data_IF_966893190458
#
_entry.id   IF_966893190458
#
_cell.length_a   1.000
_cell.length_b   1.000
_cell.length_c   1.000
_cell.angle_alpha   90.00
_cell.angle_beta   90.00
_cell.angle_gamma   90.00
#
_symmetry.space_group_name_H-M   'P 1'
#
loop_
_entity.id
_entity.type
_entity.pdbx_description
1 polymer ?
#
# COMPACT_ATOMS: atom_id res chain seq x y z
N UNK A 1 -29.94 2.31 27.15
CA UNK A 1 -28.22 2.33 26.36
C UNK A 1 -28.82 1.68 25.18
N UNK A 2 -28.83 2.23 24.19
CA UNK A 2 -29.22 1.59 22.51
C UNK A 2 -28.04 1.76 21.74
N UNK A 3 -28.25 0.27 22.02
CA UNK A 3 -27.10 -0.39 21.56
C UNK A 3 -27.52 -0.57 19.50
N UNK A 4 -28.53 0.17 18.64
CA UNK A 4 -28.98 0.36 17.57
C UNK A 4 -28.45 0.79 17.08
N UNK A 5 -27.34 2.01 17.45
CA UNK A 5 -26.17 2.59 17.10
C UNK A 5 -24.61 1.90 16.25
N UNK A 6 -24.51 0.77 17.01
CA UNK A 6 -23.84 0.03 16.27
C UNK A 6 -23.72 -0.88 15.27
N UNK A 7 -25.42 -1.47 15.33
CA UNK A 7 -25.94 -2.25 14.66
C UNK A 7 -25.79 -2.05 13.16
N UNK A 8 -25.93 -0.35 12.83
CA UNK A 8 -25.45 0.15 11.56
C UNK A 8 -24.64 -0.14 11.33
N UNK A 9 -23.14 -0.63 11.69
CA UNK A 9 -21.75 -0.53 10.92
C UNK A 9 -21.77 -2.19 10.37
N UNK A 10 -22.34 -2.94 10.97
CA UNK A 10 -22.65 -4.25 10.46
C UNK A 10 -22.92 -4.42 8.80
N UNK A 11 -21.88 -4.52 8.34
CA UNK A 11 -21.77 -4.78 6.46
C UNK A 11 -21.50 -3.37 5.72
N UNK A 12 -20.86 -2.45 7.18
CA UNK A 12 -20.62 -1.07 6.01
C UNK A 12 -19.23 -1.45 5.19
N UNK A 13 -18.83 -1.29 4.08
CA UNK A 13 -17.81 -1.33 3.71
C UNK A 13 -17.20 0.04 2.78
N UNK A 14 -15.83 0.64 3.10
CA UNK A 14 -15.61 1.71 2.66
C UNK A 14 -14.46 1.51 1.33
N UNK A 15 -14.91 1.44 0.44
CA UNK A 15 -13.25 1.42 -1.21
C UNK A 15 -12.63 2.64 -0.82
N UNK A 16 -11.66 2.68 -0.83
CA UNK A 16 -10.38 3.38 -0.67
C UNK A 16 -9.57 3.51 -1.77
N UNK A 17 -9.17 4.37 -2.57
CA UNK A 17 -7.98 4.49 -3.66
C UNK A 17 -6.50 4.80 -2.52
N UNK A 18 -5.61 4.27 -2.62
CA UNK A 18 -4.50 4.87 -2.27
C UNK A 18 -2.86 5.13 -3.45
N UNK A 19 -2.45 5.81 -3.51
CA UNK A 19 -1.28 5.64 -4.38
C UNK A 19 -0.20 5.35 -3.30
N UNK A 20 0.67 4.42 -3.62
CA UNK A 20 1.77 3.48 -3.13
C UNK A 20 3.49 4.97 -3.36
N UNK A 21 3.43 5.12 -2.39
CA UNK A 21 5.32 5.94 -2.23
C UNK A 21 6.09 5.24 -3.42
N UNK A 22 6.76 5.30 -4.16
CA UNK A 22 7.99 4.61 -4.94
C UNK A 22 9.00 4.78 -3.40
N UNK A 23 9.01 5.29 -2.63
CA UNK A 23 10.27 5.35 -1.53
C UNK A 23 10.33 4.20 -1.19
N UNK A 24 9.88 3.37 -0.77
CA UNK A 24 10.09 1.96 0.08
C UNK A 24 11.08 1.32 -1.20
N UNK A 25 10.34 1.17 -2.18
CA UNK A 25 11.19 0.03 -3.36
C UNK A 25 12.82 0.96 -4.02
N UNK A 26 12.54 2.24 -3.88
CA UNK A 26 13.89 3.15 -4.07
C UNK A 26 14.89 2.70 -2.97
N UNK A 27 14.39 2.46 -1.71
CA UNK A 27 15.13 2.44 -0.78
C UNK A 27 15.95 0.72 -1.13
N UNK A 28 14.48 -0.24 -1.04
CA UNK A 28 14.95 -1.57 -1.15
C UNK A 28 16.45 -1.59 -2.26
N UNK A 29 16.22 -0.93 -3.78
CA UNK A 29 17.02 -1.32 -4.76
C UNK A 29 18.66 -0.57 -4.58
N UNK A 30 18.43 0.85 -3.36
CA UNK A 30 19.52 1.01 -2.92
C UNK A 30 20.66 0.13 -1.76
N UNK A 31 19.60 -0.81 -1.31
CA UNK A 31 20.16 -1.63 -0.30
C UNK A 31 21.01 -2.85 -1.12
N UNK A 32 20.06 -3.14 -2.59
CA UNK A 32 20.76 -4.01 -3.57
C UNK A 32 21.96 -4.01 -3.92
N UNK A 33 22.17 -2.65 -4.05
CA UNK A 33 23.02 -1.87 -4.99
C UNK A 33 22.47 -2.11 -6.34
N UNK A 34 21.13 -1.80 -6.89
CA UNK A 34 20.40 -1.93 -7.93
C UNK A 34 20.35 -0.37 -8.53
N UNK A 35 20.89 0.16 -9.56
CA UNK A 35 20.55 1.20 -10.14
C UNK A 35 19.53 1.64 -10.65
N UNK A 36 18.40 1.04 -9.98
CA UNK A 36 16.62 1.21 -10.55
C UNK A 36 16.29 2.49 -9.62
N UNK A 37 16.05 3.14 -10.07
CA UNK A 37 15.67 4.59 -9.16
C UNK A 37 13.96 4.22 -9.79
N UNK A 38 13.11 3.50 -8.89
CA UNK A 38 11.34 3.44 -9.37
C UNK A 38 10.50 4.48 -8.90
N UNK A 39 10.04 4.90 -10.58
CA UNK A 39 9.20 6.34 -9.72
C UNK A 39 7.36 5.27 -9.92
N UNK A 40 6.79 7.06 -9.60
CA UNK A 40 5.50 6.62 -9.69
C UNK A 40 4.98 5.82 -11.41
N UNK A 41 4.01 5.15 -11.27
CA UNK A 41 3.58 4.33 -12.19
C UNK A 41 4.86 3.43 -12.57
N UNK A 42 5.85 3.17 -12.90
CA UNK A 42 6.76 1.77 -12.75
C UNK A 42 6.08 0.82 -12.75
N UNK A 43 6.83 -0.26 -13.35
CA UNK A 43 6.23 -1.77 -12.43
C UNK A 43 6.85 -2.17 -11.35
N UNK A 44 6.85 -2.59 -10.59
CA UNK A 44 7.36 -2.78 -9.34
C UNK A 44 7.64 -4.16 -9.71
N UNK A 45 9.35 -4.18 -9.09
CA UNK A 45 10.25 -5.46 -9.41
C UNK A 45 9.28 -7.04 -8.72
N UNK A 46 9.76 -8.52 -9.55
CA UNK A 46 8.77 -9.58 -8.96
C UNK A 46 9.10 -9.40 -7.37
N UNK A 47 7.87 -10.44 -6.47
CA UNK A 47 7.66 -10.00 -5.10
C UNK A 47 7.85 -8.55 -4.20
N UNK A 48 8.61 -7.35 -4.97
CA UNK A 48 8.25 -6.14 -4.07
C UNK A 48 7.02 -5.85 -3.57
N UNK A 49 6.14 -6.20 -3.53
CA UNK A 49 4.71 -5.93 -3.20
C UNK A 49 4.45 -5.85 -1.53
N UNK A 50 5.57 -6.98 -1.13
CA UNK A 50 5.57 -7.47 0.02
C UNK A 50 6.01 -5.95 1.18
N UNK A 51 7.26 -5.13 0.75
CA UNK A 51 6.93 -3.90 0.82
C UNK A 51 5.96 -2.68 1.40
N UNK A 52 4.71 -2.82 1.25
CA UNK A 52 3.13 -2.52 1.22
C UNK A 52 2.54 -3.18 2.04
N UNK A 53 2.78 -3.96 2.25
CA UNK A 53 0.97 -4.62 3.09
C UNK A 53 2.22 -5.12 4.36
#
# INVERSE_FOLDING_TARGET
MNTTTLDQWIGNQTTVTAEISPVPACQMAATLDLDTAVQVGDPLPPGWHWLYF
#
